data_IF_811609498343
#
_entry.id   IF_811609498343
#
_cell.length_a   1.000
_cell.length_b   1.000
_cell.length_c   1.000
_cell.angle_alpha   90.00
_cell.angle_beta   90.00
_cell.angle_gamma   90.00
#
_symmetry.space_group_name_H-M   'P 1'
#
loop_
_entity.id
_entity.type
_entity.pdbx_description
1 polymer ?
#
# COMPACT_ATOMS: atom_id res chain seq x y z
N UNK A 1 17.77 -5.87 -11.05
CA UNK A 1 17.73 -7.10 -9.75
C UNK A 1 16.23 -7.09 -9.22
N UNK A 2 15.30 -7.49 -9.19
CA UNK A 2 14.29 -7.17 -8.85
C UNK A 2 14.27 -7.41 -7.59
N UNK A 3 14.22 -8.46 -6.64
CA UNK A 3 14.20 -8.49 -5.53
C UNK A 3 15.64 -8.96 -5.13
N UNK A 4 15.60 -8.35 -3.54
CA UNK A 4 17.10 -8.58 -2.48
C UNK A 4 16.37 -8.97 -1.47
N UNK A 5 17.33 -9.78 -1.11
CA UNK A 5 17.37 -10.28 0.40
C UNK A 5 17.91 -8.97 1.28
N UNK A 6 17.45 -8.82 2.14
CA UNK A 6 18.06 -7.84 2.99
C UNK A 6 18.86 -8.84 4.14
N UNK A 7 19.82 -7.64 5.21
CA UNK A 7 20.34 -8.22 6.18
C UNK A 7 19.94 -8.04 7.53
N UNK A 8 18.75 -8.90 7.50
CA UNK A 8 17.61 -8.73 8.76
C UNK A 8 16.78 -10.24 8.36
N UNK A 9 16.67 -10.85 9.30
CA UNK A 9 15.77 -11.93 9.59
C UNK A 9 15.18 -12.27 10.91
N UNK A 10 13.97 -12.42 10.96
CA UNK A 10 13.25 -12.80 12.22
C UNK A 10 12.88 -14.55 12.21
N UNK A 11 12.75 -15.16 13.73
CA UNK A 11 12.17 -15.64 14.06
C UNK A 11 10.88 -16.53 13.52
N UNK A 12 11.34 -17.58 12.18
CA UNK A 12 9.97 -17.89 11.38
C UNK A 12 9.09 -18.45 12.22
N UNK A 13 9.29 -19.43 13.70
CA UNK A 13 8.42 -20.37 14.29
C UNK A 13 7.72 -18.91 15.75
N UNK A 14 8.34 -17.92 16.14
CA UNK A 14 7.42 -17.04 16.92
C UNK A 14 6.71 -16.02 15.89
N UNK A 15 7.00 -15.97 14.32
CA UNK A 15 5.74 -15.31 13.43
C UNK A 15 4.87 -15.76 13.24
N UNK A 16 4.88 -17.36 13.06
CA UNK A 16 4.22 -18.36 12.72
C UNK A 16 2.94 -17.89 13.53
N UNK A 17 3.33 -18.31 15.22
CA UNK A 17 2.79 -18.47 16.41
C UNK A 17 2.12 -16.93 16.38
N UNK A 18 2.42 -15.69 16.09
CA UNK A 18 1.50 -14.96 16.09
C UNK A 18 0.90 -14.88 15.19
N UNK A 19 1.22 -15.28 14.14
CA UNK A 19 0.21 -15.12 12.69
C UNK A 19 -1.21 -15.46 13.63
N UNK A 20 -0.63 -17.20 13.80
CA UNK A 20 -1.95 -17.53 14.42
C UNK A 20 -2.80 -16.91 15.84
N UNK A 21 -2.19 -16.83 16.39
CA UNK A 21 -3.08 -15.31 17.52
C UNK A 21 -3.78 -14.61 17.01
N UNK A 22 -3.48 -14.06 15.18
CA UNK A 22 -4.74 -12.95 14.58
C UNK A 22 -5.34 -13.66 13.32
N UNK A 23 -5.26 -15.03 12.84
CA UNK A 23 -5.77 -15.84 11.50
C UNK A 23 -7.20 -15.54 11.48
N UNK A 24 -7.71 -15.39 12.61
CA UNK A 24 -9.61 -15.54 12.28
C UNK A 24 -9.62 -14.20 11.51
N UNK A 25 -8.88 -13.07 12.21
CA UNK A 25 -9.61 -11.75 11.27
C UNK A 25 -8.93 -11.55 10.24
N UNK A 26 -7.97 -12.51 9.63
CA UNK A 26 -7.43 -12.05 8.47
C UNK A 26 -8.36 -12.82 7.95
N UNK A 27 -8.76 -14.02 8.30
CA UNK A 27 -10.16 -15.31 7.35
C UNK A 27 -11.51 -14.77 7.40
N UNK A 28 -11.45 -13.34 8.34
CA UNK A 28 -12.88 -13.08 7.54
C UNK A 28 -13.10 -11.83 6.76
N UNK A 29 -11.92 -11.47 6.31
CA UNK A 29 -12.17 -10.24 4.98
C UNK A 29 -12.28 -11.33 4.05
N UNK A 30 -12.96 -10.44 3.26
CA UNK A 30 -13.39 -11.45 1.48
C UNK A 30 -12.04 -11.20 0.81
N UNK A 31 -12.02 -12.26 0.18
CA UNK A 31 -10.71 -12.35 -0.95
C UNK A 31 -11.20 -11.31 -2.20
N UNK A 32 -9.66 -10.58 -2.23
CA UNK A 32 -9.96 -10.23 -3.59
C UNK A 32 -9.87 -8.19 -3.82
N UNK A 33 -9.28 -7.38 -3.69
CA UNK A 33 -9.93 -5.89 -4.73
C UNK A 33 -10.35 -6.47 -5.95
N UNK A 34 -11.70 -5.70 -6.00
CA UNK A 34 -12.62 -6.00 -7.14
C UNK A 34 -12.47 -5.66 -8.34
N UNK A 35 -12.12 -6.28 -9.73
CA UNK A 35 -11.36 -5.25 -10.66
C UNK A 35 -10.01 -6.53 -11.22
N UNK A 36 -8.89 -7.13 -10.33
CA UNK A 36 -8.13 -7.45 -10.86
C UNK A 36 -7.66 -8.91 -10.70
N UNK A 37 -8.94 -9.67 -10.34
CA UNK A 37 -9.53 -11.14 -10.71
C UNK A 37 -8.60 -11.83 -9.62
N UNK A 38 -7.69 -11.33 -9.15
CA UNK A 38 -7.39 -12.53 -7.71
C UNK A 38 -8.07 -13.40 -7.35
N UNK A 39 -7.50 -14.52 -6.86
CA UNK A 39 -8.87 -15.63 -6.63
C UNK A 39 -7.74 -16.06 -5.14
N UNK A 40 -9.04 -16.13 -4.21
CA UNK A 40 -8.10 -16.35 -2.55
C UNK A 40 -6.91 -15.92 -2.13
N UNK A 41 -7.28 -14.22 -2.15
CA UNK A 41 -6.36 -13.54 -1.69
C UNK A 41 -6.88 -12.30 -0.67
N UNK A 42 -6.48 -12.62 0.68
CA UNK A 42 -7.29 -11.57 1.66
C UNK A 42 -5.87 -10.62 2.37
N UNK A 43 -6.29 -9.54 2.90
CA UNK A 43 -5.49 -9.23 3.48
C UNK A 43 -6.30 -8.20 5.19
N UNK A 44 -5.23 -7.86 5.91
CA UNK A 44 -5.66 -6.77 7.25
C UNK A 44 -4.73 -5.82 7.35
N UNK A 45 -5.04 -4.36 7.93
CA UNK A 45 -4.22 -3.70 8.62
C UNK A 45 -3.56 -4.50 10.16
N UNK A 46 -2.25 -4.15 9.86
CA UNK A 46 -1.91 -3.86 11.50
C UNK A 46 -1.31 -3.07 11.97
N UNK A 47 -0.77 -1.81 10.91
CA UNK A 47 -0.08 -0.69 11.88
C UNK A 47 -0.22 0.52 10.58
N UNK A 48 -0.64 1.37 10.61
CA UNK A 48 -0.33 2.79 9.51
C UNK A 48 0.37 3.76 10.18
N UNK A 49 0.82 4.78 9.48
CA UNK A 49 1.42 5.62 9.89
C UNK A 49 -0.05 7.09 10.17
N UNK A 50 -0.99 6.88 10.10
CA UNK A 50 -2.02 7.44 9.93
C UNK A 50 -3.04 7.21 10.88
N UNK A 51 -3.46 5.79 11.43
CA UNK A 51 -4.10 5.25 12.23
C UNK A 51 -3.45 4.80 13.22
N UNK A 52 -1.86 4.37 13.38
CA UNK A 52 -1.34 3.50 14.00
C UNK A 52 -1.68 2.28 14.21
N UNK A 53 -1.17 1.50 15.61
CA UNK A 53 -1.25 0.10 15.90
C UNK A 53 -2.96 -0.37 15.39
N UNK A 54 -3.52 -0.97 14.70
CA UNK A 54 -4.58 -2.04 15.07
C UNK A 54 -4.74 -2.25 16.13
N UNK A 55 -5.94 -2.81 16.17
CA UNK A 55 -6.57 -3.44 18.12
C UNK A 55 -6.03 -5.20 17.69
N UNK A 56 -5.81 -5.81 16.37
CA UNK A 56 -5.40 -6.64 16.44
C UNK A 56 -3.88 -6.97 17.20
N UNK A 57 -3.23 -6.28 17.08
CA UNK A 57 -1.82 -6.28 17.71
C UNK A 57 -1.69 -6.43 18.86
N UNK A 58 -2.88 -6.28 19.90
CA UNK A 58 -3.00 -6.61 20.78
C UNK A 58 -3.15 -7.85 21.60
N UNK A 59 -3.38 -8.64 20.04
CA UNK A 59 -3.41 -10.22 20.49
C UNK A 59 -2.26 -10.85 19.73
N UNK A 60 -1.35 -10.10 19.23
CA UNK A 60 0.15 -10.54 18.81
C UNK A 60 1.24 -9.68 19.56
N UNK A 61 1.86 -9.41 20.32
CA UNK A 61 2.86 -9.11 20.80
C UNK A 61 3.75 -8.90 20.10
N UNK A 62 4.67 -10.08 19.58
CA UNK A 62 5.75 -10.23 18.96
C UNK A 62 5.28 -9.71 17.65
N UNK A 63 4.31 -9.49 16.88
CA UNK A 63 3.83 -8.65 15.43
C UNK A 63 4.53 -7.48 16.11
N UNK A 64 3.75 -6.42 17.12
CA UNK A 64 4.46 -5.41 17.56
C UNK A 64 5.37 -5.30 17.84
N UNK A 65 6.07 -5.93 18.47
CA UNK A 65 7.86 -6.23 19.04
C UNK A 65 8.29 -5.69 17.67
N UNK A 66 7.92 -7.13 16.54
CA UNK A 66 8.83 -6.83 15.35
C UNK A 66 8.71 -5.03 14.43
N UNK A 67 7.24 -4.90 14.73
CA UNK A 67 6.96 -3.25 14.16
C UNK A 67 7.59 -2.49 14.71
N UNK A 68 7.91 -2.55 16.05
CA UNK A 68 8.50 -1.35 16.77
C UNK A 68 9.84 -1.45 16.69
N UNK A 69 10.39 -2.26 16.63
CA UNK A 69 12.04 -3.40 16.66
C UNK A 69 12.50 -2.85 15.06
N UNK A 70 11.79 -2.69 13.99
CA UNK A 70 12.06 -2.29 12.30
C UNK A 70 13.14 -1.12 12.61
N UNK A 71 13.32 0.07 13.47
CA UNK A 71 13.64 1.26 13.30
C UNK A 71 14.03 1.89 11.76
N UNK A 72 12.97 1.03 11.25
CA UNK A 72 12.28 1.81 9.77
C UNK A 72 11.43 2.93 9.99
N UNK A 73 11.03 4.25 8.81
CA UNK A 73 9.88 4.92 9.45
C UNK A 73 9.04 4.05 8.73
N UNK A 74 8.30 3.26 9.28
CA UNK A 74 6.55 2.82 8.54
C UNK A 74 5.59 3.51 8.26
N UNK A 75 4.87 3.23 6.94
CA UNK A 75 4.05 3.62 6.61
C UNK A 75 2.55 3.24 6.73
N UNK A 76 2.74 1.11 6.29
CA UNK A 76 1.97 0.49 6.42
C UNK A 76 2.36 -0.57 6.72
N UNK A 77 2.23 -1.75 7.43
CA UNK A 77 1.91 -2.97 8.38
C UNK A 77 0.76 -3.86 7.84
N UNK A 78 0.72 -5.21 7.11
CA UNK A 78 -0.53 -5.67 6.44
C UNK A 78 0.19 -7.26 6.42
N UNK A 79 -0.58 -8.04 6.54
CA UNK A 79 -0.75 -9.69 6.46
C UNK A 79 -1.58 -9.63 5.55
N UNK A 80 -0.84 -10.20 4.54
CA UNK A 80 -1.22 -10.83 3.40
C UNK A 80 -1.54 -12.55 3.06
N UNK A 81 -2.57 -12.91 2.88
CA UNK A 81 -2.79 -14.14 2.88
C UNK A 81 -3.17 -14.48 1.70
N UNK A 82 -3.05 -15.95 0.94
CA UNK A 82 -3.01 -15.96 -0.70
C UNK A 82 -3.65 -18.16 -0.34
N UNK A 83 -4.79 -18.33 -0.14
CA UNK A 83 -5.30 -19.80 -0.17
C UNK A 83 -4.65 -20.58 -1.30
N UNK A 84 -4.72 -21.97 -0.63
CA UNK A 84 -4.54 -22.65 -1.18
C UNK A 84 -4.97 -22.70 -2.46
N UNK A 85 -4.20 -22.81 -3.89
CA UNK A 85 -4.73 -22.74 -5.15
C UNK A 85 -5.33 -21.04 -5.52
N UNK A 86 -4.89 -20.08 -4.90
CA UNK A 86 -4.81 -18.64 -4.72
C UNK A 86 -3.71 -18.46 -6.10
N UNK A 87 -4.79 -17.12 -6.47
CA UNK A 87 -3.94 -16.14 -8.05
C UNK A 87 -3.63 -14.93 -7.31
N UNK A 88 -2.71 -14.72 -7.55
CA UNK A 88 -2.35 -12.95 -7.49
C UNK A 88 -2.06 -12.56 -9.49
N UNK A 89 -3.04 -12.39 -10.01
CA UNK A 89 -3.04 -12.08 -11.45
C UNK A 89 -1.65 -11.02 -11.78
N UNK A 90 -0.94 -10.84 -12.44
CA UNK A 90 0.04 -10.09 -13.23
C UNK A 90 -0.88 -8.95 -13.07
N UNK A 91 0.28 -7.62 -12.39
CA UNK A 91 0.00 -6.63 -12.41
C UNK A 91 1.22 -5.55 -12.50
N UNK A 92 1.15 -4.79 -11.94
CA UNK A 92 2.26 -4.05 -11.34
C UNK A 92 1.82 -2.78 -10.20
N UNK A 93 2.59 -2.81 -9.18
CA UNK A 93 2.12 -1.42 -8.19
C UNK A 93 2.39 -0.33 -8.36
N UNK A 94 1.43 0.19 -9.21
CA UNK A 94 0.64 1.28 -9.44
C UNK A 94 1.41 2.27 -8.59
N UNK A 95 0.92 2.14 -7.45
CA UNK A 95 0.32 2.26 -5.97
C UNK A 95 1.62 2.68 -4.89
N UNK A 96 2.69 2.45 -4.87
CA UNK A 96 4.19 2.67 -5.02
C UNK A 96 5.42 3.66 -5.65
N UNK A 97 5.39 4.99 -4.59
CA UNK A 97 5.82 6.06 -5.13
C UNK A 97 7.20 5.68 -5.04
N UNK A 98 8.29 6.56 -5.94
CA UNK A 98 9.96 6.03 -6.05
C UNK A 98 10.12 6.42 -4.51
N UNK A 99 9.89 6.88 -3.33
CA UNK A 99 9.99 7.25 -1.96
C UNK A 99 9.38 6.29 -0.88
N UNK A 100 8.79 5.48 -1.14
CA UNK A 100 7.92 4.14 -0.56
C UNK A 100 8.47 2.98 -1.14
N UNK A 101 9.08 2.11 -0.39
CA UNK A 101 9.30 0.71 -0.21
C UNK A 101 8.70 -0.09 0.14
N UNK A 102 8.32 -1.49 -0.72
CA UNK A 102 7.38 -2.49 -0.23
C UNK A 102 8.79 -3.71 0.30
N UNK A 103 8.48 -3.73 1.27
CA UNK A 103 9.35 -5.12 2.14
C UNK A 103 8.60 -6.39 2.31
N UNK A 104 8.78 -7.36 1.98
CA UNK A 104 8.58 -8.90 2.35
C UNK A 104 8.44 -9.50 3.82
N UNK A 105 8.14 -10.30 4.46
CA UNK A 105 8.66 -11.08 5.33
C UNK A 105 7.42 -12.74 5.30
N UNK A 106 7.92 -13.30 4.33
CA UNK A 106 7.23 -14.50 4.59
C UNK A 106 7.27 -14.80 6.19
N UNK A 107 5.74 -15.22 6.29
CA UNK A 107 5.46 -16.06 7.84
C UNK A 107 5.27 -17.11 7.70
N UNK A 108 4.10 -17.91 6.71
CA UNK A 108 4.05 -19.14 5.98
C UNK A 108 4.15 -19.13 4.65
N UNK A 109 4.95 -19.90 4.31
CA UNK A 109 5.00 -20.43 2.80
C UNK A 109 5.42 -21.78 2.44
N UNK A 110 5.38 -21.76 0.86
CA UNK A 110 5.54 -23.44 0.57
C UNK A 110 6.44 -23.12 -0.41
N UNK A 111 7.06 -24.47 -0.93
CA UNK A 111 7.70 -24.65 -2.33
C UNK A 111 7.18 -23.98 -3.51
N UNK A 112 6.03 -24.75 -3.39
CA UNK A 112 4.95 -24.71 -4.19
C UNK A 112 4.49 -23.35 -4.31
N UNK A 113 4.60 -22.51 -3.47
CA UNK A 113 4.07 -20.97 -3.76
C UNK A 113 5.15 -20.45 -4.51
N UNK A 114 4.39 -19.62 -5.61
CA UNK A 114 5.21 -19.59 -6.55
C UNK A 114 4.90 -18.16 -6.82
N UNK A 115 5.97 -16.93 -6.99
CA UNK A 115 6.40 -15.56 -6.82
C UNK A 115 6.87 -15.08 -7.92
N UNK A 116 6.64 -14.00 -8.85
CA UNK A 116 7.31 -14.16 -9.52
C UNK A 116 7.88 -12.29 -9.71
N UNK A 117 8.84 -11.35 -9.79
CA UNK A 117 9.11 -9.88 -10.34
C UNK A 117 9.63 -9.87 -11.71
N UNK A 118 9.50 -8.97 -12.03
CA UNK A 118 10.28 -8.88 -13.47
C UNK A 118 10.71 -10.21 -14.30
N UNK A 119 9.74 -11.48 -14.03
CA UNK A 119 9.56 -12.42 -14.89
C UNK A 119 10.29 -13.67 -13.95
N UNK A 120 11.63 -12.92 -12.75
CA UNK A 120 12.05 -13.55 -12.29
C UNK A 120 11.76 -14.11 -10.83
N UNK A 121 11.81 -15.52 -10.52
CA UNK A 121 11.16 -16.61 -9.46
C UNK A 121 11.78 -15.72 -8.43
N UNK A 122 11.27 -15.68 -7.22
CA UNK A 122 11.28 -14.63 -5.85
C UNK A 122 11.07 -16.25 -4.64
N UNK A 123 12.37 -17.16 -4.66
CA UNK A 123 12.13 -18.17 -3.45
C UNK A 123 12.37 -17.50 -2.47
N UNK A 124 11.56 -16.51 -1.45
CA UNK A 124 11.52 -16.02 -0.48
C UNK A 124 11.54 -17.05 0.74
N UNK A 125 12.22 -17.49 2.04
CA UNK A 125 12.35 -18.33 3.08
C UNK A 125 11.59 -17.70 3.88
N UNK A 126 10.69 -18.44 5.02
CA UNK A 126 9.91 -17.74 6.21
C UNK A 126 11.01 -17.35 7.26
N UNK A 127 10.50 -16.04 7.44
CA UNK A 127 11.55 -15.20 8.38
C UNK A 127 12.64 -14.10 7.98
N UNK A 128 12.77 -14.17 6.73
CA UNK A 128 13.52 -13.45 6.12
C UNK A 128 13.15 -12.12 5.48
N UNK A 129 13.72 -11.09 5.44
CA UNK A 129 13.32 -10.03 4.93
C UNK A 129 13.71 -9.45 3.50
N UNK A 130 13.06 -9.21 2.64
CA UNK A 130 13.04 -9.04 1.53
C UNK A 130 12.60 -7.83 0.66
N UNK A 131 13.43 -6.86 -0.51
CA UNK A 131 12.82 -5.97 -1.08
C UNK A 131 12.57 -6.47 -2.33
N UNK A 132 11.51 -5.66 -3.15
CA UNK A 132 10.89 -6.32 -4.27
C UNK A 132 10.85 -5.01 -5.00
N UNK A 133 11.11 -4.87 -6.09
CA UNK A 133 10.57 -3.52 -6.96
C UNK A 133 9.49 -4.32 -7.60
N UNK A 134 8.54 -3.72 -7.22
CA UNK A 134 7.56 -3.75 -7.53
C UNK A 134 6.19 -2.72 -8.49
N UNK A 135 7.64 -1.76 -8.89
CA UNK A 135 6.92 -1.14 -10.15
C UNK A 135 7.54 -1.96 -11.41
N UNK A 136 8.09 -3.69 -11.23
CA UNK A 136 8.30 -4.30 -12.64
C UNK A 136 6.29 -5.09 -12.31
N UNK A 137 6.07 -5.90 -13.87
CA UNK A 137 5.08 -6.61 -13.58
C UNK A 137 5.35 -8.17 -12.52
N UNK A 138 4.35 -8.13 -11.57
CA UNK A 138 4.57 -9.35 -10.87
C UNK A 138 3.53 -9.71 -10.71
N UNK A 139 3.43 -11.20 -9.98
CA UNK A 139 2.50 -12.01 -9.73
C UNK A 139 2.87 -13.14 -8.78
N UNK A 140 1.49 -14.28 -8.48
CA UNK A 140 1.91 -14.78 -7.59
C UNK A 140 1.26 -16.45 -7.54
N UNK A 141 1.13 -17.50 -7.45
CA UNK A 141 0.19 -18.64 -7.90
C UNK A 141 0.47 -19.66 -6.38
N UNK A 142 -0.36 -19.92 -5.65
CA UNK A 142 0.00 -20.51 -4.14
C UNK A 142 -0.48 -22.10 -5.21
N UNK A 143 0.45 -23.01 -5.36
CA UNK A 143 -0.03 -24.01 -6.02
C UNK A 143 0.28 -25.67 -4.80
N UNK A 144 0.32 -25.16 -3.08
CA UNK A 144 0.57 -25.67 -2.36
C UNK A 144 -1.05 -26.33 -1.65
N UNK A 145 -0.93 -27.52 -0.56
CA UNK A 145 -1.94 -27.37 0.33
C UNK A 145 -2.46 -26.51 1.27
N UNK A 146 -1.45 -25.91 1.45
CA UNK A 146 -1.20 -24.54 2.75
C UNK A 146 -1.38 -23.42 2.39
N UNK A 147 -1.71 -22.17 3.09
CA UNK A 147 -2.29 -20.99 2.60
C UNK A 147 -0.77 -20.34 2.91
N UNK A 148 -0.39 -19.90 2.10
CA UNK A 148 0.69 -18.19 2.14
C UNK A 148 0.52 -17.12 2.85
N UNK A 149 1.39 -16.61 3.81
CA UNK A 149 1.07 -15.92 4.74
C UNK A 149 2.23 -15.16 4.68
N UNK A 150 2.28 -13.78 4.50
CA UNK A 150 3.03 -12.87 4.23
C UNK A 150 2.67 -11.26 5.05
N UNK A 151 4.22 -11.24 5.90
CA UNK A 151 3.61 -9.80 6.59
C UNK A 151 4.08 -8.95 5.12
N UNK A 152 3.54 -7.63 5.05
CA UNK A 152 3.87 -6.71 4.26
C UNK A 152 4.19 -5.42 4.22
N UNK A 153 5.37 -4.59 4.47
CA UNK A 153 5.65 -3.47 4.59
C UNK A 153 5.62 -2.21 3.92
N UNK A 154 5.08 -1.24 3.59
CA UNK A 154 5.49 -0.39 3.24
C UNK A 154 6.71 0.98 4.25
N UNK A 155 7.69 1.37 3.54
CA UNK A 155 8.05 2.28 4.69
C UNK A 155 9.22 3.09 3.38
N UNK A 156 9.24 4.19 4.35
CA UNK A 156 10.13 5.87 3.23
C UNK A 156 11.67 4.88 2.96
N UNK A 157 11.93 5.12 1.66
CA UNK A 157 13.59 4.84 1.17
C UNK A 157 14.49 5.86 1.96
N UNK A 158 14.60 5.32 2.99
CA UNK A 158 15.77 6.87 3.51
C UNK A 158 17.17 5.79 4.22
N UNK A 159 17.91 6.56 4.73
CA UNK A 159 19.19 5.97 5.45
C UNK A 159 19.13 4.66 6.12
N UNK A 160 17.96 4.64 6.85
CA UNK A 160 17.57 3.14 8.16
C UNK A 160 17.29 2.34 6.97
N UNK A 161 16.37 2.47 5.90
CA UNK A 161 16.47 1.59 4.68
C UNK A 161 17.14 1.00 4.30
N UNK A 162 18.18 1.64 3.52
CA UNK A 162 19.52 1.86 2.89
C UNK A 162 20.58 0.33 3.02
N UNK A 163 20.54 1.32 5.10
CA UNK A 163 21.75 -0.04 5.34
C UNK A 163 21.25 -1.40 5.36
N UNK A 164 20.18 -1.87 5.56
CA UNK A 164 19.91 -2.97 5.20
C UNK A 164 19.72 -4.15 4.09
N UNK A 165 20.42 -3.03 2.60
CA UNK A 165 20.90 -3.90 1.94
C UNK A 165 22.15 -4.30 1.91
N UNK A 166 22.77 -5.52 1.32
CA UNK A 166 23.67 -6.03 1.39
C UNK A 166 24.90 -5.16 0.15
N UNK A 167 25.92 -5.37 0.68
CA UNK A 167 26.90 -4.03 0.45
C UNK A 167 26.72 -4.53 -1.50
N UNK A 168 26.84 -3.13 -2.08
CA UNK A 168 26.42 -3.41 -3.76
C UNK A 168 24.99 -3.74 -4.33
N UNK A 169 24.26 -3.62 -3.27
CA UNK A 169 22.85 -4.70 -3.68
C UNK A 169 22.04 -3.48 -3.69
N UNK A 170 22.38 -2.23 -3.33
CA UNK A 170 21.20 -0.85 -3.12
C UNK A 170 20.74 -0.61 -4.87
N UNK A 171 19.77 -0.89 -5.10
CA UNK A 171 18.91 -0.76 -6.25
C UNK A 171 19.39 0.68 -6.38
N UNK A 172 20.00 1.46 -8.21
CA UNK A 172 20.09 2.62 -8.24
C UNK A 172 19.13 3.75 -8.07
N UNK A 173 17.71 3.58 -8.05
CA UNK A 173 16.46 4.22 -7.90
C UNK A 173 16.37 4.78 -6.90
N UNK A 174 16.90 3.62 -5.60
CA UNK A 174 16.65 4.36 -4.31
C UNK A 174 18.00 5.21 -4.13
N UNK A 175 19.17 5.10 -4.55
CA UNK A 175 20.41 5.31 -3.97
C UNK A 175 20.37 6.63 -4.86
N UNK A 176 19.61 7.06 -5.55
CA UNK A 176 19.73 8.86 -5.70
C UNK A 176 18.68 9.34 -5.32
N UNK A 177 17.94 8.71 -4.26
CA UNK A 177 17.28 9.81 -3.30
C UNK A 177 17.49 10.71 -2.47
N UNK A 178 17.29 12.19 -2.72
CA UNK A 178 17.71 13.26 -1.45
C UNK A 178 17.04 12.94 -0.34
N UNK A 179 17.62 12.96 1.38
CA UNK A 179 16.74 12.80 2.22
C UNK A 179 16.21 13.39 2.92
N UNK A 180 14.74 12.82 3.22
CA UNK A 180 13.81 13.23 3.49
C UNK A 180 14.00 13.98 4.83
N UNK A 181 12.83 15.38 4.88
CA UNK A 181 13.08 15.97 6.15
C UNK A 181 11.40 15.15 7.04
N UNK A 182 11.78 15.50 8.53
CA UNK A 182 11.03 14.86 9.45
C UNK A 182 9.27 15.41 8.76
N UNK A 183 8.58 14.57 8.24
CA UNK A 183 7.13 15.24 8.26
C UNK A 183 6.45 15.06 9.69
N UNK A 184 5.81 15.72 10.07
CA UNK A 184 4.98 16.15 11.34
C UNK A 184 3.59 15.31 10.74
N UNK A 185 3.17 14.58 12.50
CA UNK A 185 1.73 13.44 11.95
C UNK A 185 0.41 14.87 11.97
N UNK A 186 -0.32 14.14 10.85
CA UNK A 186 -1.66 15.61 11.02
C UNK A 186 -2.35 14.63 11.87
N UNK A 187 -3.04 16.49 12.12
CA UNK A 187 -4.47 16.52 12.97
C UNK A 187 -5.53 15.27 12.20
N UNK A 188 -6.49 14.32 13.12
CA UNK A 188 -7.35 13.76 12.59
C UNK A 188 -8.70 14.63 12.12
N UNK A 189 -8.86 15.87 12.84
CA UNK A 189 -9.38 16.85 11.94
C UNK A 189 -9.27 17.20 10.64
N UNK A 190 -8.00 17.03 10.67
CA UNK A 190 -7.42 17.41 8.66
C UNK A 190 -7.59 15.97 8.21
N UNK A 191 -7.88 15.21 8.73
CA UNK A 191 -8.25 13.58 8.06
C UNK A 191 -9.27 13.91 7.31
N UNK A 192 -10.33 14.03 7.98
CA UNK A 192 -11.59 14.47 7.86
C UNK A 192 -11.92 15.12 6.41
N UNK A 193 -11.18 16.77 6.87
CA UNK A 193 -12.03 17.33 5.56
C UNK A 193 -11.88 17.48 4.10
N UNK A 194 -10.85 16.17 4.13
CA UNK A 194 -9.98 15.52 2.74
C UNK A 194 -10.74 14.31 2.10
N UNK A 195 -11.75 13.88 2.52
CA UNK A 195 -12.57 13.08 1.92
C UNK A 195 -13.75 14.10 1.38
N UNK A 196 -13.66 13.66 0.16
CA UNK A 196 -15.10 14.13 -1.12
C UNK A 196 -15.88 13.31 -2.29
N UNK A 197 -16.70 13.07 -2.37
CA UNK A 197 -17.07 12.73 -3.62
C UNK A 197 -16.92 13.56 -5.09
N UNK A 198 -16.23 12.87 -6.21
CA UNK A 198 -16.06 13.47 -7.19
C UNK A 198 -16.73 12.62 -9.03
N UNK A 199 -16.57 13.39 -9.94
CA UNK A 199 -16.71 12.27 -11.38
C UNK A 199 -15.88 12.55 -12.49
N UNK A 200 -15.21 11.62 -12.62
CA UNK A 200 -14.17 11.68 -13.82
C UNK A 200 -14.80 11.69 -14.96
N UNK A 201 -14.69 12.37 -16.10
CA UNK A 201 -15.36 12.59 -17.10
C UNK A 201 -14.97 12.10 -17.98
N UNK A 202 -15.71 11.53 -19.20
CA UNK A 202 -14.93 10.87 -21.08
C UNK A 202 -13.81 11.32 -21.00
N UNK A 203 -13.09 10.73 -21.70
CA UNK A 203 -11.64 10.73 -22.25
C UNK A 203 -10.24 10.99 -21.13
N UNK A 204 -10.77 11.01 -19.44
CA UNK A 204 -10.26 11.11 -18.74
C UNK A 204 -9.33 9.99 -18.84
N UNK A 205 -7.72 10.29 -18.22
CA UNK A 205 -7.28 8.65 -18.57
C UNK A 205 -6.07 9.56 -17.51
N UNK A 206 -5.19 8.18 -16.64
CA UNK A 206 -4.35 8.28 -15.72
C UNK A 206 -2.83 7.68 -16.09
N UNK A 207 -1.98 8.29 -16.80
CA UNK A 207 -0.93 7.90 -16.58
C UNK A 207 0.05 7.04 -16.04
N UNK A 208 -0.11 5.62 -15.94
CA UNK A 208 0.53 4.52 -15.12
C UNK A 208 -0.27 4.12 -14.20
N UNK A 209 -1.73 4.11 -14.32
CA UNK A 209 -2.12 3.63 -13.27
C UNK A 209 -3.26 2.29 -13.78
N UNK A 210 -3.14 2.12 -14.92
CA UNK A 210 -3.82 1.15 -15.98
C UNK A 210 -5.21 1.95 -16.64
N UNK A 211 -5.64 2.79 -16.03
CA UNK A 211 -6.53 3.44 -16.39
C UNK A 211 -6.54 3.80 -17.59
N UNK A 212 -6.92 3.13 -19.07
CA UNK A 212 -7.47 3.43 -20.43
C UNK A 212 -8.27 4.36 -20.20
N UNK A 213 -8.32 5.28 -21.24
CA UNK A 213 -8.95 6.76 -21.48
C UNK A 213 -10.75 6.00 -21.51
N UNK A 214 -11.96 6.90 -20.40
CA UNK A 214 -13.30 6.13 -19.91
C UNK A 214 -13.70 6.63 -21.17
N UNK A 215 -14.92 5.72 -21.45
CA UNK A 215 -15.86 5.60 -22.38
C UNK A 215 -17.21 6.37 -21.71
N UNK A 216 -17.33 6.12 -20.79
CA UNK A 216 -18.36 7.07 -19.93
C UNK A 216 -17.39 7.53 -18.75
N UNK A 217 -18.69 8.59 -18.34
CA UNK A 217 -17.99 9.13 -16.80
C UNK A 217 -18.31 8.09 -15.84
N UNK A 218 -17.35 7.85 -14.42
CA UNK A 218 -17.38 7.16 -13.76
C UNK A 218 -16.90 7.78 -12.63
N UNK A 219 -18.14 7.51 -11.23
CA UNK A 219 -18.01 8.18 -9.99
C UNK A 219 -16.92 7.61 -9.25
N UNK A 220 -16.33 8.72 -8.46
CA UNK A 220 -15.31 8.36 -7.35
C UNK A 220 -15.66 8.87 -6.32
N UNK A 221 -14.73 8.81 -5.29
CA UNK A 221 -14.47 9.82 -4.09
C UNK A 221 -13.33 9.48 -3.40
N UNK A 222 -12.88 10.17 -2.59
CA UNK A 222 -11.84 9.97 -1.57
C UNK A 222 -12.62 9.71 0.01
N UNK A 223 -12.41 9.01 0.71
CA UNK A 223 -13.06 8.45 1.86
C UNK A 223 -12.22 7.80 2.86
N UNK A 224 -12.11 8.34 3.92
CA UNK A 224 -11.42 7.80 5.00
C UNK A 224 -12.00 6.37 5.15
N UNK A 225 -11.17 5.13 5.38
CA UNK A 225 -11.33 3.89 5.49
C UNK A 225 -9.92 3.06 6.73
N UNK A 226 -10.50 2.96 7.56
CA UNK A 226 -9.65 2.78 8.93
C UNK A 226 -8.76 3.89 9.21
N UNK A 227 -8.87 4.83 8.79
CA UNK A 227 -7.87 6.45 9.28
C UNK A 227 -7.34 6.18 8.39
N UNK A 228 -7.10 6.04 6.88
CA UNK A 228 -6.67 6.07 5.67
C UNK A 228 -7.22 6.81 4.97
N UNK A 229 -6.63 7.95 4.18
CA UNK A 229 -7.36 8.00 2.82
C UNK A 229 -7.53 7.10 1.93
N UNK A 230 -8.46 6.85 0.78
CA UNK A 230 -8.11 5.87 0.09
C UNK A 230 -9.45 6.66 -1.25
N UNK A 231 -8.50 6.72 -2.05
CA UNK A 231 -9.46 6.86 -3.61
C UNK A 231 -10.09 5.47 -3.90
N UNK A 232 -11.53 6.05 -4.03
CA UNK A 232 -12.15 5.33 -4.77
C UNK A 232 -12.75 5.52 -6.28
N UNK A 233 -12.59 4.70 -7.00
CA UNK A 233 -13.61 4.97 -8.52
C UNK A 233 -14.69 3.49 -8.53
N UNK A 234 -15.91 4.10 -8.98
CA UNK A 234 -16.99 2.92 -8.91
C UNK A 234 -17.09 2.11 -8.11
N UNK A 235 -17.06 3.04 -6.86
CA UNK A 235 -16.94 2.04 -5.58
C UNK A 235 -15.81 0.84 -5.28
N UNK A 236 -14.82 1.15 -5.83
CA UNK A 236 -13.76 0.27 -5.68
C UNK A 236 -12.63 0.81 -5.36
N UNK A 237 -11.61 0.78 -4.10
CA UNK A 237 -10.44 1.04 -4.03
C UNK A 237 -9.52 0.99 -5.15
N UNK A 238 -8.92 2.21 -5.02
CA UNK A 238 -7.97 2.55 -6.51
C UNK A 238 -6.74 3.05 -6.39
N UNK A 239 -6.22 4.30 -5.22
CA UNK A 239 -5.32 4.54 -4.86
C UNK A 239 -5.14 4.64 -3.21
N UNK A 240 -4.04 5.42 -2.69
CA UNK A 240 -4.00 5.81 -1.37
C UNK A 240 -4.01 6.71 -1.58
N UNK A 241 -4.33 7.50 -0.76
CA UNK A 241 -4.05 9.05 -0.63
C UNK A 241 -3.30 9.27 0.93
N UNK A 242 -1.87 9.98 0.78
CA UNK A 242 -1.20 10.30 1.91
C UNK A 242 -0.92 11.66 2.00
N UNK A 243 -2.11 12.24 3.41
CA UNK A 243 -1.80 13.66 3.17
C UNK A 243 -0.08 13.82 3.78
N UNK A 244 -0.13 15.08 3.20
CA UNK A 244 1.86 15.36 3.32
C UNK A 244 1.63 16.72 3.90
N UNK A 245 0.64 17.35 3.57
CA UNK A 245 0.21 18.82 4.12
C UNK A 245 -1.07 18.45 4.65
N UNK A 246 -1.71 19.90 5.24
CA UNK A 246 -2.79 20.35 5.40
C UNK A 246 -3.96 20.37 4.33
N UNK A 247 -3.16 20.81 3.30
CA UNK A 247 -3.91 20.94 2.11
C UNK A 247 -3.42 19.84 0.60
N UNK A 248 -2.54 19.45 0.79
CA UNK A 248 -1.75 18.57 0.05
C UNK A 248 -1.69 17.16 0.20
N UNK A 249 -2.11 16.08 -0.61
CA UNK A 249 -2.26 14.87 -0.41
C UNK A 249 -1.83 14.27 -1.99
N UNK A 250 -0.33 13.54 -1.21
CA UNK A 250 -0.06 12.50 -2.70
C UNK A 250 -1.12 11.43 -2.71
N UNK A 251 -1.21 11.10 -3.96
CA UNK A 251 -1.78 9.71 -4.53
C UNK A 251 -0.59 9.36 -4.75
N UNK A 252 -0.99 8.15 -3.81
CA UNK A 252 0.21 6.70 -3.82
C UNK A 252 -0.11 6.28 -4.92
N UNK A 253 0.38 6.49 -6.26
CA UNK A 253 0.50 5.32 -7.24
C UNK A 253 0.56 5.49 -8.54
N UNK A 254 1.39 6.61 -8.46
CA UNK A 254 0.96 7.08 -10.22
C UNK A 254 2.96 7.86 -10.18
N UNK A 255 3.01 7.34 -11.88
CA UNK A 255 4.05 7.90 -12.66
C UNK A 255 4.69 9.14 -12.14
N UNK A 256 4.64 10.17 -12.32
CA UNK A 256 5.19 11.86 -12.13
C UNK A 256 4.72 11.68 -11.16
N UNK A 257 5.29 12.53 -9.78
CA UNK A 257 4.62 13.11 -8.42
C UNK A 257 3.20 13.33 -8.71
N UNK A 258 2.02 12.70 -8.60
CA UNK A 258 0.89 13.03 -8.10
C UNK A 258 0.41 13.65 -7.08
N UNK A 259 -0.27 14.46 -7.13
CA UNK A 259 -0.91 15.04 -5.91
C UNK A 259 -2.28 15.70 -6.28
N UNK A 260 -3.10 15.76 -5.10
CA UNK A 260 -4.69 16.09 -4.87
C UNK A 260 -3.98 17.80 -4.17
N UNK A 261 -4.09 18.98 -4.64
CA UNK A 261 -4.29 20.38 -3.62
C UNK A 261 -5.72 20.27 -3.95
N UNK A 262 -6.16 20.76 -2.17
CA UNK A 262 -7.23 20.91 -2.17
C UNK A 262 -7.29 23.02 -1.72
N UNK A 263 -8.45 23.42 -2.02
CA UNK A 263 -8.62 24.58 -1.84
C UNK A 263 -9.77 24.39 -0.65
N UNK A 264 -9.89 24.94 0.50
CA UNK A 264 -10.92 25.39 1.67
C UNK A 264 -11.68 26.69 1.66
N UNK A 265 -12.47 26.12 1.79
CA UNK A 265 -13.79 27.13 2.72
C UNK A 265 -13.92 27.10 4.00
N UNK A 266 -13.94 27.83 5.00
CA UNK A 266 -13.65 26.65 6.43
C UNK A 266 -13.06 24.89 6.34
N UNK A 267 -14.15 24.41 6.97
CA UNK A 267 -13.77 22.93 6.84
C UNK A 267 -13.71 22.31 5.52
N UNK A 268 -15.22 22.93 4.71
CA UNK A 268 -15.24 21.96 3.29
C UNK A 268 -14.26 22.54 1.91
N UNK A 269 -13.90 21.73 1.45
CA UNK A 269 -13.25 21.35 0.28
C UNK A 269 -14.12 22.44 -0.59
N UNK A 270 -13.51 23.27 -1.02
CA UNK A 270 -13.80 24.53 -2.43
C UNK A 270 -13.73 23.77 -3.88
N UNK A 271 -12.43 23.20 -3.82
CA UNK A 271 -11.58 22.76 -5.02
C UNK A 271 -10.40 21.53 -4.77
N UNK A 272 -10.87 20.47 -5.53
CA UNK A 272 -9.63 19.86 -5.68
C UNK A 272 -8.73 19.48 -7.03
N UNK A 273 -7.58 19.87 -7.22
CA UNK A 273 -6.76 20.02 -8.32
C UNK A 273 -5.76 18.65 -8.50
N UNK A 274 -5.64 18.18 -9.27
CA UNK A 274 -4.39 16.90 -9.74
C UNK A 274 -3.89 17.16 -10.21
N UNK A 275 -2.44 17.44 -9.97
CA UNK A 275 -1.24 17.81 -10.18
C UNK A 275 -0.73 16.29 -10.38
N UNK A 276 0.42 16.10 -11.79
CA UNK A 276 1.45 15.22 -12.22
C UNK A 276 2.78 15.66 -12.45
N UNK A 277 3.73 15.96 -11.31
CA UNK A 277 4.63 16.36 -10.97
C UNK A 277 4.65 18.02 -10.93
N UNK A 278 4.69 18.94 -11.55
CA UNK A 278 4.49 19.72 -11.47
C UNK A 278 3.19 20.51 -12.38
N UNK A 279 2.55 19.67 -13.11
CA UNK A 279 1.74 20.02 -13.85
C UNK A 279 0.17 20.25 -13.74
N UNK A 280 -0.99 20.87 -13.73
CA UNK A 280 -2.16 21.05 -13.32
C UNK A 280 -2.87 19.65 -14.62
N UNK A 281 -3.28 18.46 -14.18
CA UNK A 281 -4.32 17.70 -14.96
C UNK A 281 -5.53 17.58 -15.40
N UNK A 282 -6.21 17.60 -14.08
CA UNK A 282 -7.47 17.68 -13.80
C UNK A 282 -7.79 18.65 -12.48
N UNK A 283 -9.27 19.30 -13.11
CA UNK A 283 -9.63 19.50 -11.61
C UNK A 283 -10.95 18.94 -11.61
N UNK A 284 -11.30 18.79 -10.46
CA UNK A 284 -12.43 17.90 -9.90
C UNK A 284 -13.45 18.98 -9.66
N UNK A 285 -14.88 18.29 -10.24
CA UNK A 285 -16.12 18.88 -9.79
C UNK A 285 -16.35 17.86 -8.08
N UNK A 286 -15.97 19.04 -7.28
CA UNK A 286 -16.15 18.61 -5.69
C UNK A 286 -17.78 18.46 -5.29
N UNK A 287 -18.38 17.36 -5.04
CA UNK A 287 -19.38 17.12 -4.39
C UNK A 287 -19.48 16.68 -2.82
N UNK A 288 -19.39 17.07 -1.94
CA UNK A 288 -19.63 16.58 -0.29
C UNK A 288 -20.18 15.04 -0.28
N UNK A 289 -19.19 14.08 0.14
CA UNK A 289 -20.29 13.00 1.00
C UNK A 289 -21.56 13.05 1.64
N UNK A 290 -22.30 12.61 1.43
CA UNK A 290 -22.90 12.96 2.70
C UNK A 290 -23.16 11.84 3.55
N UNK A 291 -22.98 12.49 4.78
CA UNK A 291 -22.45 11.59 6.15
C UNK A 291 -23.76 10.74 6.08
N UNK A 292 -23.67 9.64 6.62
CA UNK A 292 -24.40 9.58 7.45
C UNK A 292 -24.35 9.43 9.21
N UNK A 293 -25.26 10.67 9.18
CA UNK A 293 -25.60 10.76 10.68
C UNK A 293 -25.26 9.52 11.89
N UNK A 294 -24.93 9.56 12.52
CA UNK A 294 -24.32 8.16 13.64
C UNK A 294 -26.16 7.89 14.08
#
# INVERSE_FOLDING_TARGET
>A
MHAVRLNRSFDAHALEAAYQAVRAEVESRPAGYPGEGHVGWSSICLDSASSGPSPVLARAPALRELLSGLGLRLRLARLLRLEPGGVIREHHDAFLSRRIVRLHVPIVTHPDVEFYIGGQRCPWGAGELWYGDFSQPHHGINRSAIARVHLVLDVSADAALLRLFPPGQVPASLAALEPEGAQEELDPGVLDRLAFDFTLPVGFHLPGTGLEALTAPLPGSVKLVDNELCVFVNEQPFLKAVPVSEDTVDLLGMGPEARLRYTFQGDQVRGVTLTLGTTPVHAFDVRHALRPHP
#
